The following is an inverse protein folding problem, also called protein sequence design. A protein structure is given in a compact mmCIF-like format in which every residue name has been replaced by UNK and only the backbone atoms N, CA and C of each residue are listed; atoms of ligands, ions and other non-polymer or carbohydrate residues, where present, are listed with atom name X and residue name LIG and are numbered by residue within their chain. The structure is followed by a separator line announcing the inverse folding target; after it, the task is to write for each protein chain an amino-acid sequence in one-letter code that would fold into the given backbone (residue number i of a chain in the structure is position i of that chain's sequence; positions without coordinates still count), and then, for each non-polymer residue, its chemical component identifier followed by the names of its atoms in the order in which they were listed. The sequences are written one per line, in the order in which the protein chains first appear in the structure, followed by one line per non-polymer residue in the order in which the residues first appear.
data_IF_823653096061
#
_entry.id   IF_823653096061
#
_cell.length_a   1.000
_cell.length_b   1.000
_cell.length_c   1.000
_cell.angle_alpha   90.00
_cell.angle_beta   90.00
_cell.angle_gamma   90.00
#
_symmetry.space_group_name_H-M   'P 1'
#
loop_
_entity.id
_entity.type
_entity.pdbx_description
1 polymer ?
#
# COMPACT_ATOMS: atom_id res chain seq x y z
N UNK A 1 -7.55 18.18 -10.19
CA UNK A 1 -7.52 17.85 -8.63
C UNK A 1 -6.54 17.00 -8.64
N UNK A 2 -5.44 16.69 -8.07
CA UNK A 2 -4.43 16.05 -8.04
C UNK A 2 -3.85 15.81 -6.63
N UNK A 3 -3.14 14.62 -7.19
CA UNK A 3 -2.23 14.25 -5.81
C UNK A 3 -0.87 14.03 -6.03
N UNK A 4 0.15 14.78 -5.51
CA UNK A 4 1.01 14.18 -5.56
C UNK A 4 1.33 13.40 -4.59
N UNK A 5 2.30 11.83 -4.96
CA UNK A 5 2.40 10.94 -4.15
C UNK A 5 3.85 11.33 -3.22
N UNK A 6 4.75 11.97 -3.84
CA UNK A 6 6.33 12.10 -2.80
C UNK A 6 5.74 12.93 -1.65
N UNK A 7 4.53 14.26 -1.84
CA UNK A 7 4.70 15.33 -0.77
C UNK A 7 3.30 14.66 0.12
N UNK A 8 2.52 13.53 -0.33
CA UNK A 8 1.41 13.59 0.21
C UNK A 8 0.42 14.55 -0.08
N UNK A 9 0.11 15.58 -0.66
CA UNK A 9 -0.44 16.75 -0.94
C UNK A 9 -1.85 16.21 -2.10
N UNK A 10 -2.77 16.63 -1.57
CA UNK A 10 -4.17 17.17 -2.46
C UNK A 10 -4.07 18.24 -2.89
N UNK A 11 -4.18 19.08 -4.15
CA UNK A 11 -4.50 19.87 -4.97
C UNK A 11 -5.51 20.07 -5.45
N UNK A 12 -6.31 20.45 -5.31
CA UNK A 12 -7.55 21.26 -6.21
C UNK A 12 -7.56 22.89 -6.41
N UNK A 13 -7.09 23.08 -7.81
CA UNK A 13 -7.23 24.76 -8.28
C UNK A 13 -8.67 24.01 -9.14
N UNK A 14 -9.83 25.22 -9.10
CA UNK A 14 -10.84 25.86 -9.63
C UNK A 14 -10.78 26.75 -10.28
N UNK A 15 -11.59 27.10 -11.63
CA UNK A 15 -11.86 28.43 -11.53
C UNK A 15 -13.21 28.63 -12.47
N UNK A 16 -14.26 29.82 -12.15
CA UNK A 16 -15.48 29.46 -12.27
C UNK A 16 -15.67 30.74 -12.56
N UNK A 17 -15.96 31.03 -14.29
CA UNK A 17 -15.98 32.51 -14.93
C UNK A 17 -18.02 32.80 -14.88
N UNK A 18 -18.20 31.56 -14.21
CA UNK A 18 -19.98 32.86 -14.41
C UNK A 18 -20.57 33.68 -13.12
N UNK A 19 -19.56 33.46 -12.28
CA UNK A 19 -19.70 34.03 -11.23
C UNK A 19 -20.97 33.73 -10.37
N UNK A 20 -21.26 32.06 -10.14
CA UNK A 20 -22.39 31.13 -9.72
C UNK A 20 -21.98 30.65 -8.59
N UNK A 21 -20.77 30.33 -8.67
CA UNK A 21 -20.15 29.72 -7.37
C UNK A 21 -20.01 30.45 -6.32
N UNK A 22 -20.82 30.29 -5.50
CA UNK A 22 -20.55 30.94 -4.08
C UNK A 22 -19.65 30.14 -3.12
N UNK A 23 -19.60 29.14 -3.24
CA UNK A 23 -18.03 28.23 -2.15
C UNK A 23 -17.51 26.88 -3.25
N UNK A 24 -16.60 27.17 -3.16
CA UNK A 24 -15.47 25.58 -3.37
C UNK A 24 -15.06 25.05 -2.56
N UNK A 25 -15.69 23.54 -2.03
CA UNK A 25 -15.00 22.72 -0.54
C UNK A 25 -13.96 21.94 -1.32
N UNK A 26 -12.85 21.12 -1.10
CA UNK A 26 -11.97 20.57 -0.66
C UNK A 26 -12.00 19.62 0.49
N UNK A 27 -12.67 18.29 0.40
CA UNK A 27 -12.82 17.70 1.89
C UNK A 27 -12.25 16.26 1.09
N UNK A 28 -11.45 15.54 2.60
CA UNK A 28 -10.54 14.48 1.77
C UNK A 28 -10.72 13.63 3.22
N UNK A 29 -11.08 12.53 3.60
CA UNK A 29 -11.73 11.89 3.79
C UNK A 29 -10.27 10.33 4.24
N UNK A 30 -10.10 9.95 5.37
CA UNK A 30 -9.39 8.92 5.51
C UNK A 30 -10.08 7.66 5.56
N UNK A 31 -10.23 6.49 5.16
CA UNK A 31 -11.47 5.59 5.42
C UNK A 31 -10.29 4.53 5.81
N UNK A 32 -10.47 4.37 7.20
CA UNK A 32 -10.58 3.12 7.99
C UNK A 32 -11.58 1.81 8.26
N UNK A 33 -10.64 1.07 8.98
CA UNK A 33 -11.43 -0.05 8.73
C UNK A 33 -12.44 -0.16 9.91
N UNK A 34 -12.44 1.29 10.64
CA UNK A 34 -13.08 1.55 12.09
C UNK A 34 -13.86 2.40 11.29
N UNK A 35 -13.97 3.46 10.75
CA UNK A 35 -14.75 4.31 9.88
C UNK A 35 -14.39 5.20 8.94
N UNK A 36 -14.75 5.86 8.89
CA UNK A 36 -14.51 7.56 7.98
C UNK A 36 -13.86 8.37 8.81
N UNK A 37 -12.91 8.91 8.53
CA UNK A 37 -12.38 10.07 9.31
C UNK A 37 -12.13 11.29 8.50
N UNK A 38 -12.28 12.71 8.85
CA UNK A 38 -12.39 13.43 8.12
C UNK A 38 -10.99 13.97 7.96
N UNK A 39 -10.22 14.36 7.53
CA UNK A 39 -8.27 14.70 7.61
C UNK A 39 -8.38 16.21 7.48
N UNK A 40 -8.95 16.61 6.31
CA UNK A 40 -9.10 18.19 6.18
C UNK A 40 -10.59 18.78 5.36
N UNK A 41 -11.37 19.86 5.54
CA UNK A 41 -12.68 20.06 5.21
C UNK A 41 -12.62 21.64 4.72
N UNK A 42 -11.90 21.76 4.02
CA UNK A 42 -11.18 23.12 3.67
C UNK A 42 -12.31 24.09 2.33
N UNK A 43 -12.73 25.28 2.55
CA UNK A 43 -13.45 26.11 1.50
C UNK A 43 -12.93 27.25 1.66
N UNK A 44 -12.79 27.96 0.28
CA UNK A 44 -13.04 29.22 -0.14
C UNK A 44 -14.31 29.52 -1.40
N UNK A 45 -14.54 30.77 -0.75
CA UNK A 45 -15.63 31.69 -1.29
C UNK A 45 -15.28 32.08 -2.96
N UNK A 46 -13.92 31.80 -2.95
CA UNK A 46 -13.44 32.94 -5.05
C UNK A 46 -13.82 32.12 -5.43
N UNK A 47 -14.44 33.16 -7.22
CA UNK A 47 -14.61 32.41 -8.03
C UNK A 47 -13.19 31.37 -8.87
N UNK A 48 -12.43 31.57 -7.99
CA UNK A 48 -10.58 31.18 -8.49
C UNK A 48 -9.79 30.91 -7.63
N UNK A 49 -9.53 29.84 -7.21
CA UNK A 49 -8.58 29.37 -6.22
C UNK A 49 -8.29 28.29 -6.14
N UNK A 50 -6.78 27.93 -5.37
CA UNK A 50 -6.40 26.48 -5.23
C UNK A 50 -6.07 26.42 -3.51
N UNK A 51 -6.90 24.89 -3.41
CA UNK A 51 -6.85 24.84 -1.96
C UNK A 51 -6.03 23.35 -1.81
N UNK A 52 -5.15 23.51 -0.95
CA UNK A 52 -4.21 22.53 -0.68
C UNK A 52 -4.49 21.68 0.54
N UNK A 53 -4.34 20.38 1.06
CA UNK A 53 -4.45 19.47 2.09
C UNK A 53 -3.44 18.52 1.54
N UNK A 54 -2.38 18.50 3.17
CA UNK A 54 -1.71 18.02 3.37
C UNK A 54 -2.11 16.28 4.02
N UNK A 55 -1.80 15.30 3.48
CA UNK A 55 -2.54 14.17 4.75
C UNK A 55 -0.68 13.75 5.32
N UNK A 56 -0.82 13.30 6.32
CA UNK A 56 -0.24 12.28 6.66
C UNK A 56 0.11 10.82 5.88
N UNK A 57 1.06 10.51 5.45
CA UNK A 57 1.52 9.31 4.47
C UNK A 57 0.91 8.16 4.98
N UNK A 58 0.34 7.93 5.83
CA UNK A 58 -0.13 6.96 7.05
C UNK A 58 -0.86 5.93 6.37
N UNK A 59 -1.05 4.52 6.13
CA UNK A 59 -1.59 3.84 5.74
C UNK A 59 -3.18 3.67 6.05
N UNK A 60 -3.88 3.71 4.31
CA UNK A 60 -5.31 4.16 4.43
C UNK A 60 -5.52 4.53 2.94
N UNK A 61 -7.06 4.44 2.58
CA UNK A 61 -7.62 5.34 1.70
C UNK A 61 -8.22 6.11 1.87
N UNK A 62 -7.36 7.46 0.92
CA UNK A 62 -7.96 8.65 1.04
C UNK A 62 -9.01 8.60 -0.03
N UNK A 63 -10.07 9.34 0.57
CA UNK A 63 -10.66 10.10 -0.39
C UNK A 63 -11.04 11.71 -0.59
N UNK A 64 -10.52 12.36 -1.81
CA UNK A 64 -10.49 13.18 -1.49
C UNK A 64 -11.63 14.08 -2.73
N UNK A 65 -12.67 14.85 -1.82
CA UNK A 65 -13.83 15.02 -2.53
C UNK A 65 -14.24 16.19 -3.01
N UNK A 66 -14.49 16.95 -4.19
CA UNK A 66 -14.61 18.45 -4.11
C UNK A 66 -16.08 18.30 -4.46
N UNK A 67 -17.05 19.68 -3.40
CA UNK A 67 -18.43 20.19 -4.01
C UNK A 67 -17.82 21.40 -3.70
N UNK A 68 -19.19 21.67 -4.82
CA UNK A 68 -19.12 23.49 -5.17
C UNK A 68 -20.82 23.73 -5.22
N UNK A 69 -21.66 25.12 -4.84
CA UNK A 69 -22.37 25.39 -4.51
C UNK A 69 -23.07 26.37 -3.63
N UNK A 70 -23.85 26.75 -4.04
CA UNK A 70 -24.51 28.35 -3.15
C UNK A 70 -25.76 27.56 -2.25
N UNK A 71 -26.23 26.48 -2.57
CA UNK A 71 -26.90 25.78 -1.27
C UNK A 71 -28.09 25.00 -2.29
N UNK A 72 -28.41 23.79 -2.01
CA UNK A 72 -27.41 22.55 -1.55
C UNK A 72 -25.85 22.48 -2.28
N UNK A 73 -24.90 22.32 -1.36
CA UNK A 73 -23.64 21.92 -2.11
C UNK A 73 -23.87 20.68 -3.04
N UNK A 74 -23.33 20.91 -3.96
CA UNK A 74 -23.34 19.69 -5.63
C UNK A 74 -21.90 19.20 -5.17
N UNK A 75 -22.46 17.96 -5.65
CA UNK A 75 -21.24 16.83 -5.61
C UNK A 75 -20.49 17.00 -7.22
N UNK A 76 -19.36 17.36 -7.02
CA UNK A 76 -18.61 17.44 -8.91
C UNK A 76 -17.53 16.83 -9.08
N UNK A 77 -16.45 16.96 -8.49
CA UNK A 77 -15.73 15.21 -8.09
C UNK A 77 -15.46 14.61 -7.12
N UNK A 78 -14.53 13.15 -7.54
CA UNK A 78 -13.67 13.11 -6.53
C UNK A 78 -12.28 11.95 -6.84
N UNK A 79 -11.64 11.82 -5.84
CA UNK A 79 -10.15 11.14 -6.50
C UNK A 79 -9.93 10.28 -5.20
N UNK A 80 -9.68 9.14 -5.55
CA UNK A 80 -9.45 7.82 -4.19
C UNK A 80 -7.79 7.34 -4.75
N UNK A 81 -6.90 7.86 -3.75
CA UNK A 81 -5.80 7.56 -3.45
C UNK A 81 -5.99 6.36 -2.71
N UNK A 82 -5.54 5.00 -2.74
CA UNK A 82 -4.80 4.24 -2.35
C UNK A 82 -3.35 4.14 -1.34
N UNK A 83 -3.22 4.46 -0.40
CA UNK A 83 -1.90 4.77 0.16
C UNK A 83 -1.46 3.35 1.12
N UNK A 84 -1.05 2.03 0.13
CA UNK A 84 -0.89 1.14 1.03
C UNK A 84 0.87 1.33 0.98
N UNK A 85 1.41 1.95 2.00
CA UNK A 85 2.73 0.81 2.13
C UNK A 85 2.29 -0.67 2.05
N UNK A 86 3.24 -1.29 1.64
CA UNK A 86 2.98 -2.56 1.26
C UNK A 86 3.55 -3.09 3.08
N UNK A 87 3.27 -4.30 3.28
CA UNK A 87 4.06 -4.81 4.33
C UNK A 87 5.56 -5.05 4.34
N UNK A 88 5.44 -4.73 3.14
CA UNK A 88 7.43 -4.08 2.46
C UNK A 88 7.66 -3.26 3.38
N UNK A 89 7.34 -2.48 3.70
CA UNK A 89 7.61 -0.88 3.81
C UNK A 89 7.83 -0.89 5.47
N UNK A 90 6.54 -2.01 6.30
CA UNK A 90 6.54 -1.88 7.42
C UNK A 90 7.21 -2.60 8.33
N UNK A 91 7.18 -3.72 7.43
CA UNK A 91 8.49 -4.71 7.96
C UNK A 91 10.01 -4.83 7.29
N UNK A 92 10.10 -3.75 6.50
CA UNK A 92 11.78 -3.65 5.86
C UNK A 92 12.56 -4.70 5.98
N UNK A 93 13.78 -4.39 6.25
CA UNK A 93 14.92 -4.90 6.89
C UNK A 93 14.01 -6.29 7.78
N UNK A 94 13.42 -6.01 8.87
CA UNK A 94 12.90 -6.87 9.64
C UNK A 94 11.98 -8.02 8.96
N UNK A 95 11.92 -8.58 8.24
CA UNK A 95 10.94 -8.73 7.07
C UNK A 95 12.12 -10.12 6.82
N UNK A 96 13.04 -9.52 6.54
CA UNK A 96 14.06 -10.59 6.24
C UNK A 96 15.23 -11.08 7.20
N UNK A 97 15.06 -10.75 8.57
CA UNK A 97 15.16 -11.17 9.66
C UNK A 97 14.35 -12.45 10.14
N UNK A 98 13.14 -11.91 10.14
CA UNK A 98 11.90 -13.21 10.31
C UNK A 98 12.16 -14.14 9.00
N UNK A 99 12.22 -13.98 8.21
CA UNK A 99 12.23 -15.31 7.12
C UNK A 99 13.61 -16.50 7.70
N UNK A 100 14.58 -15.64 7.50
CA UNK A 100 15.86 -16.29 8.26
C UNK A 100 15.23 -17.26 9.43
N UNK A 101 14.89 -16.90 10.42
CA UNK A 101 14.18 -17.23 11.88
C UNK A 101 13.18 -18.36 11.37
N UNK A 102 12.30 -18.45 10.39
CA UNK A 102 11.32 -19.36 10.17
C UNK A 102 12.19 -20.03 9.43
N UNK A 103 13.10 -19.95 8.13
CA UNK A 103 14.07 -21.33 7.72
C UNK A 103 14.52 -21.84 8.58
N UNK A 104 15.11 -21.51 9.59
CA UNK A 104 16.01 -22.02 10.89
C UNK A 104 15.16 -23.24 11.33
N UNK A 105 13.58 -22.51 12.16
CA UNK A 105 12.63 -23.30 12.35
C UNK A 105 12.66 -24.50 11.59
N UNK A 106 12.32 -23.93 10.50
CA UNK A 106 11.64 -25.27 9.70
C UNK A 106 12.95 -26.29 9.35
N UNK A 107 13.98 -25.71 9.23
CA UNK A 107 15.17 -26.73 9.00
C UNK A 107 15.32 -27.87 10.33
N UNK A 108 15.25 -26.94 11.47
CA UNK A 108 15.45 -27.59 12.75
C UNK A 108 14.05 -28.91 13.04
N UNK A 109 13.01 -28.31 12.38
CA UNK A 109 12.17 -29.26 12.72
C UNK A 109 12.23 -30.56 11.73
N UNK A 110 12.60 -30.47 10.53
CA UNK A 110 13.44 -31.34 9.59
C UNK A 110 14.32 -32.16 9.36
N UNK A 111 15.17 -31.89 10.33
CA UNK A 111 16.56 -32.30 11.03
C UNK A 111 16.88 -34.18 10.55
N UNK A 112 16.29 -34.67 10.71
CA UNK A 112 15.67 -36.06 10.70
C UNK A 112 16.08 -36.82 9.44
N UNK A 113 15.60 -35.95 8.44
CA UNK A 113 15.22 -36.33 6.90
C UNK A 113 16.22 -34.84 6.29
N UNK A 114 17.33 -35.23 5.32
CA UNK A 114 18.16 -34.05 4.45
C UNK A 114 16.83 -33.44 3.15
N UNK A 115 16.18 -35.00 2.45
CA UNK A 115 15.15 -34.52 1.75
C UNK A 115 13.88 -33.35 2.38
N UNK A 116 13.46 -33.70 3.62
CA UNK A 116 12.27 -33.21 4.22
C UNK A 116 12.86 -31.53 4.17
N UNK A 117 13.97 -31.67 5.12
CA UNK A 117 14.47 -30.43 5.21
C UNK A 117 14.56 -29.33 4.01
N UNK A 118 15.23 -29.83 3.26
CA UNK A 118 15.33 -29.00 1.84
C UNK A 118 13.86 -28.45 1.28
N UNK A 119 12.44 -29.54 1.13
CA UNK A 119 11.43 -29.21 0.84
C UNK A 119 11.36 -28.11 1.79
N UNK A 120 10.94 -28.19 2.92
CA UNK A 120 10.62 -27.59 4.06
C UNK A 120 11.20 -26.29 3.97
N UNK A 121 12.24 -25.95 3.62
CA UNK A 121 13.03 -24.68 3.40
C UNK A 121 12.33 -24.06 2.34
N UNK A 122 12.27 -24.66 1.50
CA UNK A 122 11.63 -24.45 -0.19
C UNK A 122 10.04 -23.74 0.10
N UNK A 123 9.05 -24.47 0.93
CA UNK A 123 7.54 -23.75 1.17
C UNK A 123 7.87 -23.34 1.89
N UNK A 124 9.24 -22.92 2.99
CA UNK A 124 8.78 -21.85 4.20
C UNK A 124 9.23 -20.93 3.13
N UNK A 125 10.50 -20.51 2.22
CA UNK A 125 10.77 -19.54 1.36
C UNK A 125 9.34 -18.79 0.44
N UNK A 126 8.30 -19.98 -0.12
CA UNK A 126 7.42 -19.62 -0.96
C UNK A 126 6.29 -19.02 0.04
N UNK A 127 5.95 -19.73 1.23
CA UNK A 127 4.83 -19.15 2.06
C UNK A 127 5.66 -17.70 2.76
N UNK A 128 6.65 -17.23 2.72
CA UNK A 128 7.46 -16.27 2.95
C UNK A 128 6.92 -14.97 1.97
N UNK A 129 7.27 -15.86 0.97
CA UNK A 129 6.85 -14.50 -0.27
C UNK A 129 5.33 -14.31 -0.39
N UNK A 130 4.88 -15.18 -0.11
CA UNK A 130 3.17 -15.00 -0.34
C UNK A 130 2.66 -14.30 1.28
N UNK A 131 3.30 -14.30 2.40
CA UNK A 131 2.90 -13.01 2.99
C UNK A 131 3.99 -11.68 3.05
N UNK A 132 4.76 -11.85 2.21
CA UNK A 132 5.32 -10.49 1.70
C UNK A 132 6.42 -9.95 2.84
N UNK A 133 6.89 -10.97 3.32
CA UNK A 133 8.48 -10.75 4.51
C UNK A 133 10.02 -10.64 3.24
N UNK A 134 9.56 -11.48 2.01
CA UNK A 134 11.12 -11.22 0.96
C UNK A 134 10.71 -10.44 -0.52
N UNK A 135 10.93 -9.53 -0.50
CA UNK A 135 10.25 -8.70 -1.54
C UNK A 135 11.04 -9.60 -3.31
N UNK A 136 10.41 -10.83 -3.46
CA UNK A 136 11.12 -11.52 -4.13
C UNK A 136 10.57 -11.77 -5.70
N UNK A 137 10.91 -11.33 -6.92
CA UNK A 137 10.04 -11.22 -8.04
C UNK A 137 9.56 -12.66 -8.38
N UNK A 138 8.15 -13.25 -9.00
CA UNK A 138 8.23 -14.34 -9.32
C UNK A 138 9.14 -15.33 -10.23
N UNK A 139 9.97 -14.54 -10.69
CA UNK A 139 11.52 -15.20 -11.34
C UNK A 139 12.59 -15.73 -10.16
N UNK A 140 12.47 -15.40 -9.00
CA UNK A 140 13.56 -15.70 -7.73
C UNK A 140 12.87 -17.03 -7.01
N UNK A 141 11.26 -16.84 -7.15
CA UNK A 141 10.65 -18.10 -6.77
C UNK A 141 10.84 -19.63 -7.55
N UNK A 142 10.92 -19.17 -8.38
CA UNK A 142 11.21 -20.28 -9.48
C UNK A 142 12.68 -20.55 -9.68
N UNK A 143 13.43 -19.96 -9.66
CA UNK A 143 14.94 -20.08 -9.40
C UNK A 143 15.63 -21.29 -8.13
N UNK A 144 14.35 -20.33 -6.72
CA UNK A 144 14.57 -21.05 -5.74
C UNK A 144 14.06 -22.69 -5.57
N UNK A 145 13.27 -22.82 -6.25
CA UNK A 145 12.36 -24.30 -6.72
C UNK A 145 13.33 -25.12 -7.02
N UNK A 146 13.93 -24.26 -8.57
CA UNK A 146 14.96 -25.35 -9.89
C UNK A 146 16.36 -25.54 -9.26
N UNK A 147 17.11 -24.33 -8.10
CA UNK A 147 18.17 -25.21 -7.24
C UNK A 147 17.82 -26.10 -6.13
N UNK A 148 16.74 -25.74 -5.16
CA UNK A 148 16.15 -26.68 -4.46
C UNK A 148 15.94 -28.60 -5.14
N UNK A 149 15.48 -28.21 -5.88
CA UNK A 149 15.37 -29.89 -7.02
C UNK A 149 16.31 -29.86 -7.51
N UNK A 150 17.25 -29.19 -8.17
CA UNK A 150 18.46 -29.99 -8.40
C UNK A 150 19.34 -30.71 -6.98
N UNK A 151 18.68 -29.68 -5.96
CA UNK A 151 20.17 -30.16 -4.50
C UNK A 151 19.40 -31.84 -4.09
N UNK A 152 18.35 -31.62 -4.43
CA UNK A 152 17.32 -32.81 -4.06
C UNK A 152 17.63 -34.09 -4.96
N UNK A 153 17.80 -34.01 -6.06
CA UNK A 153 18.49 -34.80 -6.81
C UNK A 153 19.40 -35.18 -6.46
N UNK A 154 20.90 -34.85 -6.64
CA UNK A 154 22.27 -34.92 -6.29
C UNK A 154 22.13 -35.88 -4.74
N UNK A 155 21.27 -35.41 -3.53
CA UNK A 155 21.70 -35.87 -2.31
C UNK A 155 20.66 -37.46 -2.31
N UNK A 156 19.82 -37.36 -3.00
CA UNK A 156 19.53 -39.22 -3.41
C UNK A 156 20.03 -40.38 -3.95
N UNK A 157 21.35 -39.55 -5.09
CA UNK A 157 22.03 -40.83 -4.94
C UNK A 157 23.26 -40.40 -4.32
#
# INVERSE_FOLDING_TARGET
MDYTNTTGVFALTYSESSGTLNKGCLKVIKRTSWGDEIVCDECSHTSSATITCTIDQTNGTYIGVFTAGVNPDSYIASIVVEISEGIWDLLGLDGVFFTILLVMVMSCLFIPSAFMSIAGVIITLILATFLGFLPTSWQGIVMFAIAGFIIMFKLRV
#
